data_IF_570327316990
#
_entry.id   IF_570327316990
#
_cell.length_a   1.000
_cell.length_b   1.000
_cell.length_c   1.000
_cell.angle_alpha   90.00
_cell.angle_beta   90.00
_cell.angle_gamma   90.00
#
_symmetry.space_group_name_H-M   'P 1'
#
loop_
_entity.id
_entity.type
_entity.pdbx_description
1 polymer ?
#
# COMPACT_ATOMS: atom_id res chain seq x y z
N UNK A 1 3.25 -19.42 5.29
CA UNK A 1 2.17 -18.97 5.30
C UNK A 1 2.82 -18.04 4.75
N UNK A 2 1.81 -17.24 3.83
CA UNK A 2 2.02 -15.70 3.06
C UNK A 2 1.50 -14.69 4.64
N UNK A 3 2.02 -14.15 4.88
CA UNK A 3 1.47 -12.74 6.37
C UNK A 3 0.51 -11.88 5.50
N UNK A 4 -0.90 -12.24 5.65
CA UNK A 4 -1.88 -10.85 4.80
C UNK A 4 -2.29 -9.87 6.20
N UNK A 5 -2.37 -8.88 5.70
CA UNK A 5 -2.47 -7.73 6.31
C UNK A 5 -3.67 -6.94 5.39
N UNK A 6 -4.68 -6.37 6.55
CA UNK A 6 -5.46 -5.30 5.62
C UNK A 6 -5.64 -3.99 6.19
N UNK A 7 -5.03 -3.01 5.83
CA UNK A 7 -5.38 -1.95 6.37
C UNK A 7 -5.89 -0.83 5.61
N UNK A 8 -5.86 0.59 6.08
CA UNK A 8 -6.92 1.57 5.72
C UNK A 8 -5.76 2.59 5.47
N UNK A 9 -5.67 3.73 4.06
CA UNK A 9 -4.76 4.45 3.80
C UNK A 9 -4.55 5.88 4.88
N UNK A 10 -5.88 6.14 4.78
CA UNK A 10 -5.84 7.48 6.09
C UNK A 10 -6.73 7.71 6.93
N UNK A 11 -6.60 7.68 8.49
CA UNK A 11 -7.31 7.61 8.97
C UNK A 11 -8.49 8.83 9.22
N UNK A 12 -9.94 9.08 10.25
CA UNK A 12 -10.76 9.59 9.92
C UNK A 12 -11.39 10.40 8.45
N UNK A 13 -10.79 10.10 7.52
CA UNK A 13 -11.58 10.67 5.77
C UNK A 13 -12.29 9.44 5.59
N UNK A 14 -12.85 8.37 5.41
CA UNK A 14 -14.24 7.97 5.71
C UNK A 14 -13.86 6.55 6.92
N UNK A 15 -15.32 6.20 7.34
CA UNK A 15 -15.22 5.54 8.32
C UNK A 15 -15.52 3.89 7.47
N UNK A 16 -14.47 3.19 7.67
CA UNK A 16 -14.37 1.96 7.05
C UNK A 16 -14.83 0.72 8.51
N UNK A 17 -15.73 0.24 8.21
CA UNK A 17 -15.97 -1.15 9.55
C UNK A 17 -15.31 -2.30 9.82
N UNK A 18 -14.35 -2.57 8.30
CA UNK A 18 -13.49 -3.43 8.07
C UNK A 18 -12.15 -3.12 8.46
N UNK A 19 -11.63 -1.81 8.99
CA UNK A 19 -10.31 -1.82 9.12
C UNK A 19 -10.21 -0.67 10.58
N UNK A 20 -10.05 -1.72 11.04
CA UNK A 20 -9.06 -0.69 12.46
C UNK A 20 -8.02 -0.17 12.61
N UNK A 21 -7.17 -0.80 11.87
CA UNK A 21 -5.29 -0.18 11.68
C UNK A 21 -5.30 0.68 10.38
N UNK A 22 -4.64 1.80 10.60
CA UNK A 22 -4.14 2.79 9.53
C UNK A 22 -2.80 3.43 8.97
N UNK A 23 -2.29 3.10 8.25
CA UNK A 23 -1.12 3.67 7.62
C UNK A 23 -0.80 4.95 7.91
N UNK A 24 -1.40 6.01 8.17
CA UNK A 24 -1.20 7.67 8.68
C UNK A 24 -2.38 7.48 9.66
N UNK A 25 -2.29 8.06 10.89
CA UNK A 25 -2.95 8.55 11.50
C UNK A 25 -3.40 10.34 11.21
N UNK A 26 -4.36 10.52 12.10
CA UNK A 26 -4.74 11.66 12.31
C UNK A 26 -3.50 12.34 12.60
N UNK A 27 -3.15 13.34 11.70
CA UNK A 27 -1.99 14.47 12.11
C UNK A 27 -0.34 14.21 11.27
N UNK A 28 -0.50 12.82 11.01
CA UNK A 28 0.37 12.04 10.00
C UNK A 28 1.12 13.38 8.70
N UNK A 29 0.08 13.55 8.11
CA UNK A 29 0.46 14.24 6.84
C UNK A 29 -0.08 15.81 6.76
N UNK A 30 1.42 16.31 7.17
CA UNK A 30 1.34 17.64 6.80
C UNK A 30 1.69 18.15 5.88
N UNK A 31 1.46 19.89 5.68
CA UNK A 31 1.20 20.50 4.18
C UNK A 31 2.67 21.48 4.39
N UNK A 32 3.45 22.10 3.34
CA UNK A 32 3.16 21.37 1.46
C UNK A 32 3.59 19.83 2.08
N UNK A 33 2.80 19.30 0.82
CA UNK A 33 3.19 17.49 0.78
C UNK A 33 5.36 17.19 0.61
N UNK A 34 5.41 16.66 1.56
CA UNK A 34 7.03 16.06 1.27
C UNK A 34 6.87 14.71 0.79
N UNK A 35 6.68 13.95 -0.55
CA UNK A 35 6.51 12.73 -0.66
C UNK A 35 7.54 11.86 -0.66
N UNK A 36 8.88 11.94 0.06
CA UNK A 36 10.05 11.69 0.55
C UNK A 36 10.01 11.21 2.22
N UNK A 37 9.12 12.34 2.79
CA UNK A 37 8.64 11.94 3.97
C UNK A 37 7.09 10.91 4.43
N UNK A 38 6.71 10.98 3.37
CA UNK A 38 5.22 10.02 3.38
C UNK A 38 5.87 8.79 2.85
N UNK A 39 6.79 8.09 2.21
CA UNK A 39 7.84 7.14 1.98
C UNK A 39 8.57 6.60 3.27
N UNK A 40 9.55 7.57 3.99
CA UNK A 40 9.86 7.45 5.22
C UNK A 40 9.06 6.97 6.30
N UNK A 41 7.64 7.47 6.50
CA UNK A 41 6.80 7.04 7.18
C UNK A 41 6.09 5.66 6.76
N UNK A 42 5.58 5.13 5.76
CA UNK A 42 5.34 4.05 5.04
C UNK A 42 6.01 2.69 5.43
N UNK A 43 7.14 3.39 5.49
CA UNK A 43 8.01 2.41 5.53
C UNK A 43 8.34 2.63 7.44
N UNK A 44 8.22 2.92 7.86
CA UNK A 44 8.84 2.78 9.63
C UNK A 44 7.05 2.30 9.81
N UNK A 45 5.89 2.46 9.14
CA UNK A 45 4.96 1.96 9.93
C UNK A 45 4.92 0.42 9.55
N UNK A 46 4.95 0.02 8.42
CA UNK A 46 5.25 -1.14 7.99
C UNK A 46 6.56 -2.42 9.07
N UNK A 47 7.32 -1.38 8.82
CA UNK A 47 8.58 -2.12 9.66
C UNK A 47 7.78 -2.47 11.73
N UNK A 48 6.80 -1.02 11.98
CA UNK A 48 6.24 -0.90 12.92
C UNK A 48 5.56 -2.26 13.33
N UNK A 49 4.14 -2.56 12.02
CA UNK A 49 3.46 -3.68 11.96
C UNK A 49 3.85 -5.31 11.52
N UNK A 50 5.08 -5.37 11.52
CA UNK A 50 6.20 -6.38 10.65
C UNK A 50 5.73 -6.84 9.98
N UNK A 51 5.31 -5.79 8.97
CA UNK A 51 4.86 -6.57 6.97
C UNK A 51 6.69 -6.15 6.43
N UNK A 52 6.24 -7.40 5.89
CA UNK A 52 8.24 -7.57 5.63
C UNK A 52 7.85 -8.10 4.06
N UNK A 53 9.28 -8.36 3.03
CA UNK A 53 9.43 -9.26 2.07
C UNK A 53 8.13 -10.04 2.08
N UNK A 54 7.51 -9.88 0.79
CA UNK A 54 6.80 -11.10 0.54
C UNK A 54 5.31 -11.40 1.23
N UNK A 55 5.06 -10.20 1.67
CA UNK A 55 3.60 -10.11 2.16
C UNK A 55 2.51 -9.58 1.44
N UNK A 56 1.15 -9.95 1.53
CA UNK A 56 0.26 -9.84 0.91
C UNK A 56 -0.62 -8.22 1.95
N UNK A 57 -1.11 -7.21 0.92
CA UNK A 57 -1.34 -6.14 1.71
C UNK A 57 -2.90 -5.70 0.77
N UNK A 58 -4.14 -5.88 1.50
CA UNK A 58 -5.13 -5.17 1.00
C UNK A 58 -5.58 -4.07 2.03
N UNK A 59 -5.18 -3.07 1.16
CA UNK A 59 -5.47 -1.59 1.27
C UNK A 59 -6.34 -0.50 0.80
N UNK A 60 -7.17 0.00 1.91
CA UNK A 60 -8.58 0.57 1.80
C UNK A 60 -8.29 1.69 1.50
N UNK A 61 -8.65 2.40 -0.05
CA UNK A 61 -8.03 4.08 -0.18
C UNK A 61 -9.06 4.38 0.02
N UNK A 62 -8.60 5.32 0.90
CA UNK A 62 -9.36 6.69 1.72
C UNK A 62 -9.03 8.51 0.84
N UNK A 63 -8.79 8.04 -0.11
CA UNK A 63 -7.88 9.56 -0.95
C UNK A 63 -6.43 9.87 -0.49
N UNK A 64 -6.12 11.24 -1.38
CA UNK A 64 -4.74 11.76 -1.18
C UNK A 64 -3.86 10.99 -2.15
N UNK A 65 -3.55 11.05 -3.40
CA UNK A 65 -2.49 10.37 -4.64
C UNK A 65 -1.01 10.61 -3.88
N UNK A 66 -0.74 11.47 -3.03
CA UNK A 66 0.75 11.00 -2.57
C UNK A 66 0.97 10.08 -1.45
N UNK A 67 -0.43 9.60 -0.71
CA UNK A 67 0.20 8.89 0.51
C UNK A 67 -0.35 7.38 -0.26
N UNK A 68 -0.96 7.58 -1.30
CA UNK A 68 -1.31 6.44 -2.32
C UNK A 68 0.02 5.89 -2.87
N UNK A 69 0.57 7.07 -3.46
CA UNK A 69 1.26 6.49 -4.40
C UNK A 69 3.21 6.08 -3.48
N UNK A 70 3.27 6.59 -2.38
CA UNK A 70 4.11 6.26 -1.33
C UNK A 70 4.14 4.93 -0.97
N UNK A 71 3.12 4.49 -0.56
CA UNK A 71 2.43 2.84 -0.68
C UNK A 71 2.79 2.29 -1.33
N UNK A 72 2.34 2.38 -2.79
CA UNK A 72 2.29 1.31 -4.29
C UNK A 72 4.22 1.58 -4.11
N UNK A 73 4.93 2.68 -3.51
CA UNK A 73 6.52 2.53 -4.12
C UNK A 73 7.18 1.73 -3.19
N UNK A 74 6.59 1.74 -1.83
CA UNK A 74 7.08 0.83 -0.75
C UNK A 74 6.81 -1.00 -0.86
N UNK A 75 5.55 -1.37 -1.43
CA UNK A 75 5.46 -2.50 -1.38
C UNK A 75 6.15 -3.02 -2.83
N UNK A 76 6.25 -2.22 -3.94
CA UNK A 76 6.67 -2.69 -5.02
C UNK A 76 8.28 -3.25 -5.04
N UNK A 77 8.99 -2.43 -3.85
CA UNK A 77 10.06 -2.47 -3.39
C UNK A 77 11.06 -3.34 -2.45
N UNK A 78 9.53 -3.65 -1.71
CA UNK A 78 9.48 -5.24 -0.86
C UNK A 78 9.20 -6.84 -1.80
N UNK A 79 8.16 -6.41 -2.78
CA UNK A 79 7.81 -7.55 -3.30
C UNK A 79 6.71 -7.81 -2.24
N UNK A 80 5.65 -6.64 -2.02
CA UNK A 80 4.61 -7.03 -0.98
C UNK A 80 3.70 -7.26 -2.21
N UNK A 81 2.34 -8.05 -2.20
CA UNK A 81 1.68 -7.62 -3.12
C UNK A 81 0.10 -7.27 -2.53
N UNK A 82 -0.22 -5.93 -3.54
CA UNK A 82 -1.16 -5.13 -3.21
C UNK A 82 -2.47 -5.25 -4.05
N UNK A 83 -3.31 -5.55 -3.46
CA UNK A 83 -4.63 -5.26 -3.51
C UNK A 83 -5.37 -3.62 -3.07
N UNK A 84 -5.98 -2.77 -3.75
CA UNK A 84 -6.16 -1.73 -3.64
C UNK A 84 -8.06 -1.77 -3.63
N UNK A 85 -8.71 -1.41 -2.26
CA UNK A 85 -10.23 -1.42 -2.06
C UNK A 85 -10.24 0.17 -2.22
N UNK A 86 -10.76 0.10 -3.73
CA UNK A 86 -11.82 1.57 -3.76
C UNK A 86 -13.20 1.67 -3.27
N UNK A 87 -13.81 2.80 -2.83
CA UNK A 87 -15.09 2.81 -2.49
C UNK A 87 -15.55 3.20 -3.69
N UNK A 88 -16.81 2.13 -4.06
CA UNK A 88 -17.65 2.65 -4.87
C UNK A 88 -19.14 3.39 -4.61
N UNK A 89 -19.01 4.60 -5.04
CA UNK A 89 -20.42 5.32 -4.78
C UNK A 89 -21.54 5.14 -4.89
N UNK A 90 -21.83 4.25 -6.33
CA UNK A 90 -22.98 3.70 -7.25
C UNK A 90 -23.76 2.30 -6.43
N UNK A 91 -22.46 1.73 -5.57
CA UNK A 91 -23.03 0.33 -5.05
C UNK A 91 -23.07 0.85 -3.51
N UNK A 92 -22.27 1.21 -2.62
CA UNK A 92 -21.84 1.53 -1.39
C UNK A 92 -20.58 1.01 -1.12
N UNK A 93 -19.80 0.13 -1.64
CA UNK A 93 -18.85 -0.96 -1.51
C UNK A 93 -18.31 -0.40 -1.51
N UNK A 94 -16.93 -1.34 -1.40
CA UNK A 94 -15.37 -1.50 -1.53
C UNK A 94 -15.12 -2.22 -3.16
N UNK A 95 -14.42 -1.94 -4.35
CA UNK A 95 -14.24 -2.79 -5.06
C UNK A 95 -12.56 -3.16 -4.84
N UNK A 96 -12.32 -4.31 -5.39
CA UNK A 96 -11.21 -4.59 -4.92
C UNK A 96 -10.09 -4.27 -6.70
N UNK A 97 -8.86 -4.26 -6.51
CA UNK A 97 -8.21 -4.20 -8.07
C UNK A 97 -6.86 -4.55 -7.27
N UNK A 98 -6.13 -5.61 -7.99
CA UNK A 98 -5.14 -6.46 -7.70
C UNK A 98 -4.18 -5.54 -8.42
N UNK A 99 -3.21 -4.65 -7.30
CA UNK A 99 -1.98 -3.79 -8.77
C UNK A 99 -0.85 -4.89 -8.83
N UNK A 100 -0.71 -5.78 -7.70
CA UNK A 100 0.61 -6.36 -7.56
C UNK A 100 0.29 -7.76 -6.66
N UNK A 101 0.42 -8.92 -8.07
CA UNK A 101 0.06 -10.14 -7.50
C UNK A 101 1.34 -11.13 -7.79
N UNK A 102 1.69 -12.55 -7.03
CA UNK A 102 2.24 -13.29 -6.85
C UNK A 102 2.61 -13.78 -8.87
N UNK A 103 1.94 -13.62 -9.86
CA UNK A 103 1.95 -13.70 -11.13
C UNK A 103 2.70 -12.54 -11.71
N UNK A 104 2.50 -11.50 -11.08
CA UNK A 104 2.85 -9.69 -11.62
C UNK A 104 5.25 -10.04 -11.46
N UNK A 105 4.91 -10.94 -10.48
CA UNK A 105 6.56 -11.11 -9.55
C UNK A 105 7.39 -12.53 -11.33
N UNK A 106 6.72 -12.73 -11.66
CA UNK A 106 7.82 -13.79 -12.39
C UNK A 106 7.27 -13.80 -14.00
N UNK A 107 6.33 -13.06 -14.74
CA UNK A 107 6.35 -12.81 -16.34
C UNK A 107 7.73 -12.55 -17.08
N UNK A 108 9.23 -12.21 -15.94
CA UNK A 108 10.05 -11.37 -16.87
C UNK A 108 11.77 -11.98 -16.02
N UNK A 109 11.66 -13.00 -16.14
CA UNK A 109 13.06 -14.04 -15.70
C UNK A 109 13.71 -14.43 -17.23
N UNK A 110 14.59 -14.23 -18.24
CA UNK A 110 15.59 -14.40 -17.62
C UNK A 110 17.04 -13.30 -16.79
N UNK A 111 16.48 -12.50 -16.73
CA UNK A 111 17.51 -11.19 -15.86
C UNK A 111 16.76 -10.10 -15.35
N UNK A 112 17.20 -9.94 -13.68
CA UNK A 112 16.52 -9.23 -13.02
C UNK A 112 17.28 -7.85 -13.80
N UNK A 113 16.49 -7.07 -14.04
CA UNK A 113 16.17 -5.37 -14.13
C UNK A 113 17.54 -4.65 -13.21
N UNK A 114 17.87 -4.93 -12.18
CA UNK A 114 18.64 -4.02 -11.76
C UNK A 114 19.97 -4.66 -11.63
N UNK A 115 20.25 -5.65 -12.31
CA UNK A 115 21.20 -6.79 -13.03
C UNK A 115 21.48 -6.06 -14.41
N UNK A 116 20.42 -5.68 -14.92
CA UNK A 116 20.65 -5.30 -16.55
C UNK A 116 20.79 -3.65 -16.72
N UNK A 117 21.41 -3.01 -15.65
CA UNK A 117 21.54 -1.89 -16.24
C UNK A 117 23.22 -1.49 -15.20
N UNK A 118 24.63 -1.53 -16.07
CA UNK A 118 25.63 -1.75 -15.86
C UNK A 118 25.94 -0.28 -14.25
#
# INVERSE_FOLDING_TARGET
>A
MTNKFTLGLCQKRHDIKAVDTYIFNDGDIKFPIDPQMLRTTVAKRFHDLGIKQGADLTLFVTGLTPALTAVIRICFKNSITLTLMHYDNDSGNYIPDKIFTGNDVCYDIEYPAWVACP
#
